data_IF_889813597422
#
_entry.id   IF_889813597422
#
_cell.length_a   1.000
_cell.length_b   1.000
_cell.length_c   1.000
_cell.angle_alpha   90.00
_cell.angle_beta   90.00
_cell.angle_gamma   90.00
#
_symmetry.space_group_name_H-M   'P 1'
#
loop_
_entity.id
_entity.type
_entity.pdbx_description
1 polymer ?
#
# COMPACT_ATOMS: atom_id res chain seq x y z
N UNK A 1 1.53 -14.30 3.55
CA UNK A 1 2.64 -14.02 4.93
C UNK A 1 4.20 -13.29 3.96
N UNK A 2 4.54 -12.06 4.57
CA UNK A 2 5.36 -11.27 3.92
C UNK A 2 6.91 -11.95 3.93
N UNK A 3 7.10 -12.19 2.93
CA UNK A 3 8.65 -13.52 2.14
C UNK A 3 9.75 -12.42 1.80
N UNK A 4 10.72 -12.88 1.84
CA UNK A 4 12.34 -12.50 1.48
C UNK A 4 12.56 -13.53 0.53
N UNK A 5 11.67 -14.51 0.17
CA UNK A 5 12.68 -15.50 -1.08
C UNK A 5 11.89 -14.88 -2.30
N UNK A 6 11.97 -14.49 -3.04
CA UNK A 6 12.32 -14.48 -4.50
C UNK A 6 11.69 -15.55 -5.59
N UNK A 7 11.78 -16.68 -4.88
CA UNK A 7 10.67 -17.69 -5.51
C UNK A 7 9.69 -17.79 -5.18
N UNK A 8 9.15 -17.72 -3.73
CA UNK A 8 7.79 -17.60 -3.18
C UNK A 8 7.10 -16.46 -4.04
N UNK A 9 7.38 -15.21 -3.77
CA UNK A 9 7.38 -13.90 -4.82
C UNK A 9 6.68 -14.56 -6.52
N UNK A 10 7.56 -14.74 -7.13
CA UNK A 10 7.23 -15.22 -8.48
C UNK A 10 6.01 -16.50 -8.75
N UNK A 11 6.28 -17.23 -7.51
CA UNK A 11 5.24 -18.21 -7.44
C UNK A 11 3.86 -17.78 -6.91
N UNK A 12 3.92 -16.90 -6.23
CA UNK A 12 2.38 -16.15 -5.66
C UNK A 12 2.16 -15.31 -7.00
N UNK A 13 2.75 -14.59 -7.85
CA UNK A 13 2.46 -13.59 -8.90
C UNK A 13 1.44 -14.75 -10.00
N UNK A 14 2.73 -15.76 -10.28
CA UNK A 14 1.92 -16.56 -10.61
C UNK A 14 0.54 -17.14 -10.85
N UNK A 15 0.48 -17.34 -9.06
CA UNK A 15 -0.89 -17.33 -9.29
C UNK A 15 -2.09 -16.13 -8.96
N UNK A 16 -2.11 -15.04 -9.55
CA UNK A 16 -2.88 -13.89 -9.64
C UNK A 16 -3.57 -14.64 -10.36
N UNK A 17 -5.15 -14.68 -10.30
CA UNK A 17 -5.78 -14.61 -10.76
C UNK A 17 -6.77 -12.97 -11.43
N UNK A 18 -6.79 -13.37 -12.66
CA UNK A 18 -7.33 -11.50 -13.15
C UNK A 18 -8.60 -11.81 -12.94
N UNK A 19 -9.08 -10.36 -11.66
CA UNK A 19 -10.41 -9.90 -11.42
C UNK A 19 -11.05 -8.99 -12.17
N UNK A 20 -12.74 -8.65 -12.33
CA UNK A 20 -13.09 -7.86 -13.26
C UNK A 20 -13.12 -6.12 -12.62
N UNK A 21 -12.38 -5.29 -13.25
CA UNK A 21 -12.36 -4.08 -11.99
C UNK A 21 -10.72 -3.61 -11.23
N UNK A 22 -10.75 -2.81 -11.21
CA UNK A 22 -9.87 -1.80 -10.67
C UNK A 22 -10.40 -1.50 -9.09
N UNK A 23 -9.69 -1.94 -7.94
CA UNK A 23 -10.30 -1.70 -6.80
C UNK A 23 -8.86 -0.89 -5.71
N UNK A 24 -8.57 -0.07 -6.41
CA UNK A 24 -7.45 0.27 -5.81
C UNK A 24 -7.63 1.10 -4.31
N UNK A 25 -8.59 1.65 -3.21
CA UNK A 25 -9.10 1.36 -1.90
C UNK A 25 -8.71 0.32 -1.46
N UNK A 26 -9.50 -0.98 -2.05
CA UNK A 26 -9.22 -2.02 -1.26
C UNK A 26 -7.94 -2.56 -1.54
N UNK A 27 -6.91 -2.77 -2.11
CA UNK A 27 -5.09 -2.68 -2.08
C UNK A 27 -4.95 -2.04 -1.58
N UNK A 28 -4.70 -0.79 -1.11
CA UNK A 28 -4.71 0.32 0.42
C UNK A 28 -4.91 -0.64 1.62
N UNK A 29 -6.41 -0.57 1.84
CA UNK A 29 -6.65 -1.02 3.11
C UNK A 29 -5.91 -2.36 3.52
N UNK A 30 -6.22 -3.31 1.96
CA UNK A 30 -5.23 -4.48 2.80
C UNK A 30 -3.92 -4.60 2.86
N UNK A 31 -3.37 -3.59 2.15
CA UNK A 31 -1.81 -3.47 2.58
C UNK A 31 -1.60 -2.81 3.95
N UNK A 32 -2.33 -1.92 4.57
CA UNK A 32 -1.97 -1.73 5.57
C UNK A 32 -2.37 -2.85 6.64
N UNK A 33 -3.77 -3.60 6.36
CA UNK A 33 -3.88 -4.64 7.16
C UNK A 33 -3.07 -5.42 7.64
N UNK A 34 -2.19 -5.46 6.52
CA UNK A 34 -1.04 -6.20 6.16
C UNK A 34 0.65 -5.36 7.30
N UNK A 35 0.69 -4.35 7.27
CA UNK A 35 1.51 -4.02 7.39
C UNK A 35 1.15 -3.82 9.04
N UNK A 36 0.47 -3.39 9.73
CA UNK A 36 -0.38 -3.57 11.17
C UNK A 36 -1.44 -4.36 11.44
N UNK A 37 -1.09 -5.95 11.27
CA UNK A 37 -2.11 -6.61 11.75
C UNK A 37 -3.10 -6.78 12.77
N UNK A 38 -2.52 -5.68 14.20
CA UNK A 38 -2.47 -5.51 15.53
C UNK A 38 -4.18 -4.39 15.46
N UNK A 39 -4.00 -3.37 14.52
CA UNK A 39 -4.39 -2.39 14.65
C UNK A 39 -6.23 -2.81 14.13
N UNK A 40 -6.34 -3.85 13.79
CA UNK A 40 -7.59 -4.23 13.91
C UNK A 40 -8.90 -3.47 12.90
N UNK A 41 -7.68 -3.23 11.71
CA UNK A 41 -8.43 -3.03 10.43
C UNK A 41 -9.81 -3.03 9.67
N UNK A 42 -10.64 -2.40 9.62
CA UNK A 42 -11.79 -3.38 9.38
C UNK A 42 -12.38 -3.24 7.93
N UNK A 43 -11.95 -4.48 7.42
CA UNK A 43 -11.65 -4.88 6.00
C UNK A 43 -13.05 -5.54 5.52
N UNK A 44 -14.39 -5.05 6.34
CA UNK A 44 -15.82 -5.71 5.67
C UNK A 44 -16.44 -5.26 4.44
N UNK A 45 -15.53 -3.80 4.25
CA UNK A 45 -15.73 -3.00 3.07
C UNK A 45 -15.31 -3.57 1.55
N UNK A 46 -14.31 -3.97 1.86
CA UNK A 46 -13.56 -4.90 0.73
C UNK A 46 -13.89 -6.26 1.06
N UNK A 47 -14.39 -7.08 1.96
CA UNK A 47 -14.50 -8.84 1.92
C UNK A 47 -16.27 -8.94 1.47
N UNK A 48 -16.97 -7.43 1.71
CA UNK A 48 -18.69 -7.84 0.99
C UNK A 48 -19.05 -8.53 2.20
N UNK A 49 -18.73 -8.82 3.39
CA UNK A 49 -19.07 -9.44 4.85
C UNK A 49 -20.15 -8.33 5.16
N UNK A 50 -21.27 -8.37 5.26
CA UNK A 50 -21.95 -7.50 5.87
C UNK A 50 -21.70 -7.77 7.60
N UNK A 51 -21.45 -7.10 8.32
CA UNK A 51 -21.01 -7.27 9.99
C UNK A 51 -22.44 -7.90 10.16
N UNK A 52 -22.39 -9.37 10.75
CA UNK A 52 -23.49 -9.96 11.30
C UNK A 52 -23.62 -8.93 12.33
N UNK A 53 -24.37 -9.14 12.56
CA UNK A 53 -25.33 -8.46 14.32
C UNK A 53 -24.57 -8.99 15.26
N UNK A 54 -23.93 -8.43 16.08
CA UNK A 54 -23.74 -8.88 16.99
C UNK A 54 -24.12 -10.61 18.28
N UNK A 55 -24.46 -11.13 18.49
CA UNK A 55 -25.25 -11.91 19.29
C UNK A 55 -25.19 -11.42 20.55
N UNK A 56 -26.75 -10.51 20.85
CA UNK A 56 -26.67 -10.34 22.31
C UNK A 56 -26.64 -11.10 23.29
N UNK A 57 -25.25 -11.29 23.88
CA UNK A 57 -24.82 -11.70 24.73
C UNK A 57 -23.40 -12.41 24.54
N UNK A 58 -22.85 -11.85 23.65
CA UNK A 58 -21.08 -12.43 23.58
C UNK A 58 -20.41 -11.62 24.34
N UNK A 59 -19.72 -11.79 25.25
CA UNK A 59 -18.77 -10.96 26.42
C UNK A 59 -18.05 -10.28 25.31
N UNK A 60 -17.59 -9.31 26.15
CA UNK A 60 -16.45 -8.26 25.63
C UNK A 60 -15.35 -8.65 25.90
N UNK A 61 -14.55 -9.80 25.15
CA UNK A 61 -13.65 -10.38 25.19
C UNK A 61 -12.73 -9.80 23.85
N UNK A 62 -13.25 -9.13 23.31
CA UNK A 62 -12.34 -8.54 22.02
C UNK A 62 -11.68 -7.03 22.39
N UNK A 63 -10.52 -7.39 22.66
CA UNK A 63 -9.79 -5.98 22.85
C UNK A 63 -10.36 -4.92 22.37
N UNK A 64 -10.82 -3.69 23.17
CA UNK A 64 -11.14 -2.67 22.39
C UNK A 64 -9.78 -2.34 21.72
N UNK A 65 -10.37 -1.65 20.25
CA UNK A 65 -9.21 -1.06 19.60
C UNK A 65 -8.48 -0.03 20.55
N UNK A 66 -7.20 0.08 20.80
CA UNK A 66 -6.49 1.01 21.07
C UNK A 66 -6.34 2.47 20.95
N UNK A 67 -7.20 2.89 20.85
CA UNK A 67 -7.26 4.32 20.31
C UNK A 67 -6.30 4.99 19.78
N UNK A 68 -6.64 4.78 18.25
CA UNK A 68 -5.56 5.26 17.35
C UNK A 68 -5.41 6.44 17.26
N UNK A 69 -4.19 7.07 17.35
CA UNK A 69 -3.53 8.02 17.48
C UNK A 69 -2.83 8.46 15.70
N UNK A 70 -3.21 9.83 15.28
CA UNK A 70 -2.42 9.90 13.60
C UNK A 70 -1.23 10.63 13.87
N UNK A 71 -0.11 10.29 13.41
CA UNK A 71 1.00 10.55 13.29
C UNK A 71 1.04 11.25 12.08
N UNK A 72 2.59 12.21 12.17
CA UNK A 72 2.44 13.19 10.83
C UNK A 72 2.85 12.00 9.28
N UNK A 73 2.16 12.25 8.39
CA UNK A 73 2.31 11.36 7.35
C UNK A 73 3.68 11.78 6.83
N UNK A 74 3.89 10.09 5.76
CA UNK A 74 5.16 9.87 5.53
C UNK A 74 6.23 10.01 7.24
N UNK A 75 6.23 9.42 8.02
CA UNK A 75 6.77 9.26 8.75
C UNK A 75 7.11 7.72 9.76
N UNK A 76 6.35 7.01 9.37
CA UNK A 76 6.53 5.90 9.30
C UNK A 76 7.84 5.12 8.32
N UNK A 77 9.12 4.94 8.27
CA UNK A 77 10.48 4.79 8.04
C UNK A 77 10.49 3.13 7.55
N UNK A 78 9.44 2.16 8.44
CA UNK A 78 10.05 0.74 8.33
C UNK A 78 9.22 -0.14 6.86
N UNK A 79 8.21 0.97 6.21
CA UNK A 79 7.67 0.31 5.15
C UNK A 79 7.29 1.47 4.34
N UNK A 80 7.25 0.98 2.89
CA UNK A 80 6.29 2.26 2.05
C UNK A 80 4.88 0.88 1.58
N UNK A 81 3.88 1.48 0.70
CA UNK A 81 3.13 0.84 -0.25
C UNK A 81 3.66 1.49 -1.75
N UNK A 82 3.67 0.64 -2.97
CA UNK A 82 3.73 1.21 -4.02
C UNK A 82 2.83 0.21 -4.36
N UNK A 83 1.63 1.41 -5.05
CA UNK A 83 0.59 1.19 -5.91
C UNK A 83 1.23 1.52 -7.60
N UNK A 84 0.89 0.20 -8.58
CA UNK A 84 0.59 -0.06 -9.69
C UNK A 84 -0.79 -0.32 -10.05
N UNK A 85 -0.93 0.83 -10.93
CA UNK A 85 -2.25 0.86 -11.95
C UNK A 85 -2.21 0.94 -13.12
N UNK A 86 -2.83 0.52 -13.84
CA UNK A 86 -3.58 0.93 -15.53
C UNK A 86 -4.44 1.63 -15.85
N UNK A 87 -5.37 1.86 -14.58
CA UNK A 87 -6.62 2.60 -15.17
C UNK A 87 -7.35 3.52 -14.04
N UNK A 88 -8.71 3.54 -13.80
CA UNK A 88 -9.62 4.58 -13.09
C UNK A 88 -9.90 3.25 -12.10
N UNK A 89 -10.49 3.78 -11.33
CA UNK A 89 -11.30 2.92 -9.91
C UNK A 89 -12.31 2.22 -10.28
N UNK A 90 -12.80 1.18 -10.19
CA UNK A 90 -14.14 1.03 -10.79
C UNK A 90 -14.96 0.39 -9.27
N UNK A 91 -13.95 -0.19 -8.75
CA UNK A 91 -14.79 -1.08 -7.89
C UNK A 91 -14.13 -0.66 -6.04
N UNK A 92 -14.84 -0.84 -4.87
CA UNK A 92 -14.26 -0.92 -3.65
C UNK A 92 -14.30 0.06 -2.94
N UNK A 93 -13.60 0.37 -1.84
CA UNK A 93 -13.94 1.88 -1.33
C UNK A 93 -12.84 3.21 -1.82
N UNK A 94 -13.24 4.26 -1.17
CA UNK A 94 -12.58 5.46 -1.91
C UNK A 94 -10.88 5.03 -1.79
N UNK A 95 -10.33 5.51 -2.63
CA UNK A 95 -8.72 5.44 -2.97
C UNK A 95 -8.26 6.40 -1.89
N UNK A 96 -8.72 7.37 -1.76
CA UNK A 96 -8.28 9.08 -1.45
C UNK A 96 -8.53 8.92 0.03
N UNK A 97 -10.17 8.01 0.71
CA UNK A 97 -10.07 7.71 2.19
C UNK A 97 -8.77 6.64 2.49
N UNK A 98 -8.80 5.84 1.79
CA UNK A 98 -7.59 4.82 2.04
C UNK A 98 -6.40 5.44 2.02
N UNK A 99 -6.16 6.18 1.07
CA UNK A 99 -4.71 7.14 1.13
C UNK A 99 -4.69 8.15 2.65
N UNK A 100 -5.74 8.68 2.98
CA UNK A 100 -5.79 9.02 4.48
C UNK A 100 -5.56 8.09 5.45
N UNK A 101 -6.23 7.16 5.69
CA UNK A 101 -5.71 5.91 6.45
C UNK A 101 -4.01 5.69 6.60
N UNK A 102 -3.86 5.66 5.35
CA UNK A 102 -1.90 5.39 5.03
C UNK A 102 -1.31 6.39 5.54
N UNK A 103 -1.52 8.34 4.96
CA UNK A 103 -1.19 9.13 5.94
C UNK A 103 -1.28 9.27 7.53
N UNK A 104 -2.17 9.00 8.32
CA UNK A 104 -2.60 8.93 9.05
C UNK A 104 -1.65 8.14 9.89
N UNK A 105 -0.96 7.01 9.33
CA UNK A 105 -0.05 5.94 9.78
C UNK A 105 1.01 6.54 9.62
N UNK A 106 1.20 7.33 9.18
CA UNK A 106 2.67 7.97 8.53
C UNK A 106 3.14 7.12 7.34
N UNK A 107 2.36 6.01 6.93
CA UNK A 107 2.93 5.30 5.94
C UNK A 107 2.83 6.59 4.27
N UNK A 108 3.85 6.43 3.82
CA UNK A 108 4.16 6.53 2.22
C UNK A 108 3.66 5.79 1.01
N UNK A 109 3.00 5.90 0.18
CA UNK A 109 2.08 5.23 -0.70
C UNK A 109 3.22 6.14 -2.15
N UNK A 110 3.82 5.31 -2.87
CA UNK A 110 4.42 5.74 -4.05
C UNK A 110 3.25 4.99 -5.09
N UNK A 111 2.82 6.10 -5.51
CA UNK A 111 1.82 5.11 -6.99
C UNK A 111 2.48 5.35 -8.79
N UNK A 112 2.58 4.88 -9.05
CA UNK A 112 2.76 4.38 -10.55
C UNK A 112 1.93 4.04 -11.64
N UNK A 113 1.51 5.21 -12.19
CA UNK A 113 0.33 5.02 -13.61
C UNK A 113 0.97 4.53 -14.46
N UNK A 114 1.03 3.28 -15.42
CA UNK A 114 1.36 2.57 -16.08
C UNK A 114 0.37 2.75 -17.52
N UNK A 115 0.70 3.11 -18.77
CA UNK A 115 -0.12 2.92 -19.72
C UNK A 115 -0.48 4.14 -20.21
N UNK A 116 -1.41 4.44 -21.34
CA UNK A 116 -1.29 6.41 -21.69
C UNK A 116 -2.74 7.03 -21.39
N UNK A 117 -1.87 8.30 -21.25
CA UNK A 117 -3.20 9.13 -20.47
C UNK A 117 -4.35 9.40 -21.69
N UNK A 118 -4.25 8.88 -23.31
CA UNK A 118 -4.94 9.13 -24.44
C UNK A 118 -6.00 8.23 -24.15
N UNK A 119 -6.13 6.52 -23.60
CA UNK A 119 -6.80 6.09 -23.26
C UNK A 119 -6.65 4.60 -24.38
N UNK A 120 -6.06 3.68 -23.94
CA UNK A 120 -6.05 2.36 -25.53
C UNK A 120 -7.42 1.87 -25.01
N UNK A 121 -8.08 1.66 -26.51
CA UNK A 121 -9.48 0.98 -26.63
C UNK A 121 -9.06 -0.37 -26.96
N UNK A 122 -9.74 -1.02 -25.64
CA UNK A 122 -8.94 -2.59 -25.67
C UNK A 122 -10.68 -3.33 -25.84
N UNK A 123 -10.33 -4.09 -27.14
CA UNK A 123 -11.47 -4.87 -27.61
C UNK A 123 -11.17 -6.27 -27.16
N UNK A 124 -12.67 -6.97 -26.05
CA UNK A 124 -12.42 -7.90 -26.46
C UNK A 124 -14.15 -8.24 -26.54
N UNK A 125 -13.59 -9.52 -27.23
CA UNK A 125 -15.08 -10.31 -27.83
C UNK A 125 -16.33 -9.03 -27.79
N UNK A 126 -16.15 -7.89 -28.79
CA UNK A 126 -17.35 -6.85 -29.10
C UNK A 126 -17.55 -6.39 -28.55
N UNK A 127 -16.81 -6.00 -27.22
CA UNK A 127 -17.12 -5.03 -26.19
C UNK A 127 -15.35 -4.00 -26.61
N UNK A 128 -15.77 -2.82 -26.49
CA UNK A 128 -14.36 -1.67 -26.53
C UNK A 128 -14.77 -0.93 -25.26
N UNK A 129 -13.73 -1.31 -24.30
CA UNK A 129 -13.96 -0.47 -23.43
C UNK A 129 -12.30 0.96 -23.46
N UNK A 130 -12.67 1.88 -23.16
CA UNK A 130 -11.39 2.81 -23.43
C UNK A 130 -11.06 2.73 -22.00
N UNK A 131 -10.12 2.32 -21.24
CA UNK A 131 -9.03 2.36 -20.28
C UNK A 131 -8.15 3.95 -20.22
N UNK A 132 -8.66 4.29 -19.62
CA UNK A 132 -8.22 5.70 -19.43
C UNK A 132 -6.91 6.10 -17.76
N UNK A 133 -5.63 6.12 -17.72
CA UNK A 133 -4.91 6.69 -16.25
C UNK A 133 -5.39 7.78 -15.77
N UNK A 134 -6.01 7.60 -14.39
CA UNK A 134 -6.39 8.55 -13.50
C UNK A 134 -5.10 9.00 -13.09
N UNK A 135 -4.65 10.25 -13.63
CA UNK A 135 -3.33 10.04 -12.66
C UNK A 135 -3.33 11.68 -12.09
N UNK A 136 -4.57 12.24 -12.10
CA UNK A 136 -5.13 13.40 -10.64
C UNK A 136 -5.37 12.33 -9.48
N UNK A 137 -6.11 11.50 -9.48
CA UNK A 137 -6.42 10.47 -8.02
C UNK A 137 -4.75 10.06 -7.73
N UNK A 138 -3.67 9.58 -8.86
CA UNK A 138 -2.85 9.14 -8.11
C UNK A 138 -1.58 9.84 -7.82
N UNK A 139 -1.96 10.66 -8.08
CA UNK A 139 -0.83 12.37 -7.63
C UNK A 139 -1.61 12.50 -5.97
N UNK A 140 -3.15 13.08 -6.25
CA UNK A 140 -3.28 12.89 -5.37
C UNK A 140 -2.67 11.98 -3.90
N UNK A 141 -3.45 11.15 -3.80
CA UNK A 141 -2.79 9.44 -3.05
C UNK A 141 -1.37 9.43 -2.58
N UNK A 142 -0.69 10.29 -3.89
CA UNK A 142 0.97 10.35 -3.52
C UNK A 142 1.60 11.44 -2.18
N UNK A 143 0.62 12.98 -2.54
CA UNK A 143 0.49 14.00 -2.32
C UNK A 143 0.02 13.64 -0.70
N UNK A 144 -0.98 13.00 -0.31
CA UNK A 144 -1.40 12.66 1.25
C UNK A 144 -0.96 12.02 1.76
N UNK A 145 0.13 11.26 1.29
CA UNK A 145 0.83 9.86 2.15
C UNK A 145 2.53 10.61 2.03
N UNK A 146 2.31 11.80 1.32
CA UNK A 146 4.14 12.38 1.82
C UNK A 146 5.12 12.08 0.43
N UNK A 147 4.52 10.91 -0.55
CA UNK A 147 5.28 9.91 -1.67
C UNK A 147 5.26 11.14 -2.46
N UNK A 148 5.66 10.28 -3.68
CA UNK A 148 5.59 10.48 -5.11
C UNK A 148 4.39 9.70 -5.90
N UNK A 149 4.75 10.64 -7.03
CA UNK A 149 3.81 10.08 -8.32
C UNK A 149 4.84 9.61 -9.51
N UNK A 150 4.90 8.64 -10.10
CA UNK A 150 5.41 8.34 -11.25
C UNK A 150 4.77 7.72 -12.37
N UNK A 151 5.01 7.76 -13.86
CA UNK A 151 4.36 7.70 -14.75
C UNK A 151 5.59 6.37 -15.70
N UNK A 152 4.76 5.64 -16.02
CA UNK A 152 5.75 4.68 -16.64
C UNK A 152 4.54 4.48 -18.03
N UNK A 153 5.18 4.91 -19.05
CA UNK A 153 3.97 4.40 -20.59
C UNK A 153 4.73 3.59 -21.04
N UNK A 154 5.35 2.82 -21.10
CA UNK A 154 6.81 1.54 -21.33
C UNK A 154 7.06 0.75 -19.73
N UNK A 155 7.46 -0.43 -20.45
CA UNK A 155 8.41 -1.32 -19.44
C UNK A 155 9.32 -0.85 -19.15
N UNK A 156 10.59 -0.56 -20.07
CA UNK A 156 11.34 -0.24 -19.63
C UNK A 156 11.66 1.25 -18.69
N UNK A 157 10.31 1.94 -18.74
CA UNK A 157 10.56 3.63 -17.83
C UNK A 157 9.63 2.45 -16.55
N UNK A 158 9.06 1.68 -16.40
CA UNK A 158 8.57 1.02 -15.65
C UNK A 158 9.47 0.53 -14.61
N UNK A 159 10.90 -0.02 -14.93
CA UNK A 159 11.83 -0.63 -14.87
C UNK A 159 12.97 0.64 -13.83
N UNK A 160 13.03 1.91 -14.84
CA UNK A 160 13.59 3.19 -14.00
C UNK A 160 13.07 3.53 -12.93
N UNK A 161 11.53 3.49 -12.82
CA UNK A 161 10.91 4.01 -11.54
C UNK A 161 11.26 2.57 -10.34
N UNK A 162 11.14 1.54 -10.93
CA UNK A 162 11.56 0.35 -9.80
C UNK A 162 13.08 0.50 -9.47
N UNK A 163 13.48 1.07 -10.26
CA UNK A 163 15.68 1.56 -9.71
C UNK A 163 15.48 2.27 -8.99
N UNK A 164 14.66 3.71 -9.44
CA UNK A 164 14.41 4.99 -8.86
C UNK A 164 14.27 4.09 -7.63
N UNK A 165 13.32 4.05 -6.92
CA UNK A 165 12.04 3.48 -5.80
C UNK A 165 12.82 2.78 -4.97
N UNK A 166 13.58 1.62 -4.95
CA UNK A 166 15.04 0.55 -4.83
C UNK A 166 15.95 1.67 -4.12
N UNK A 167 16.67 2.52 -4.63
CA UNK A 167 17.87 3.73 -4.30
C UNK A 167 17.25 4.17 -2.97
N UNK A 168 15.73 4.97 -3.24
CA UNK A 168 15.50 5.13 -1.97
C UNK A 168 14.24 4.66 -0.76
N UNK A 169 14.22 3.41 -0.96
CA UNK A 169 14.18 2.79 -0.22
C UNK A 169 14.67 1.49 0.49
N UNK A 170 16.21 1.95 0.51
CA UNK A 170 16.72 1.49 0.71
C UNK A 170 16.62 1.96 2.04
N UNK A 171 16.03 1.19 3.10
CA UNK A 171 16.00 1.54 4.78
C UNK A 171 17.51 1.24 5.65
N UNK A 172 18.20 2.06 5.55
CA UNK A 172 19.22 2.27 6.35
C UNK A 172 19.03 1.70 7.83
N UNK A 173 19.59 0.10 7.87
CA UNK A 173 19.30 -0.45 8.78
C UNK A 173 20.77 0.32 9.83
N UNK A 174 20.58 1.02 10.20
CA UNK A 174 21.48 1.73 11.04
C UNK A 174 21.86 1.15 12.27
N UNK A 175 22.00 -0.19 12.58
CA UNK A 175 22.74 -0.40 13.68
C UNK A 175 23.38 0.52 14.34
N UNK A 176 22.88 0.86 15.37
CA UNK A 176 24.02 1.72 16.00
C UNK A 176 24.29 1.18 17.20
N UNK A 177 25.13 0.44 17.60
CA UNK A 177 26.45 -0.34 18.45
C UNK A 177 26.47 0.92 19.34
N UNK A 178 25.39 1.01 20.50
CA UNK A 178 25.82 1.72 21.43
C UNK A 178 26.52 1.25 22.66
N UNK A 179 27.30 -0.54 22.51
CA UNK A 179 27.68 -1.44 23.64
C UNK A 179 28.85 -0.53 23.25
N UNK A 180 29.54 0.08 21.94
CA UNK A 180 31.49 0.37 22.61
C UNK A 180 31.34 1.75 23.21
N UNK A 181 30.33 2.49 23.24
CA UNK A 181 29.77 3.94 23.61
C UNK A 181 29.71 3.84 25.46
N UNK A 182 29.29 2.44 25.63
CA UNK A 182 28.77 2.16 26.75
C UNK A 182 30.08 1.49 27.47
N UNK A 183 30.79 0.57 26.55
CA UNK A 183 32.14 -0.06 27.46
C UNK A 183 32.87 1.08 27.14
N UNK A 184 33.01 2.17 26.84
CA UNK A 184 33.90 3.03 26.87
C UNK A 184 34.16 4.15 28.22
N UNK A 185 32.68 4.41 28.86
CA UNK A 185 32.08 4.58 29.95
C UNK A 185 32.35 3.87 30.94
N UNK A 186 32.11 2.85 30.91
CA UNK A 186 32.59 1.76 31.96
C UNK A 186 34.51 1.64 32.56
N UNK A 187 35.13 1.57 31.24
CA UNK A 187 36.21 1.83 31.26
C UNK A 187 37.36 2.93 32.36
N UNK A 188 36.58 4.07 32.34
CA UNK A 188 36.51 5.21 32.68
C UNK A 188 36.24 5.48 34.18
N UNK A 189 35.87 4.49 34.62
CA UNK A 189 35.68 5.01 36.09
C UNK A 189 35.86 3.53 37.06
#
# INVERSE_FOLDING_TARGET
>A
APTHSRDDLLAAIDRFQLQRGTAIGSGLVLSLATLFPEAGIDLSQITGERRMPRPLGARAGASQPTPFEPVPPGSYSAAAIVLLTDGQRTTGPDPLEAAKMAADRGVKVYTVGFGTTQGEVIGFDGWSMRVRLDEASLQQIAAITQAEYFYAGSAQDLKKVYDTLGSRLVFEHKETEVTAVLAGLAGLL
#
